data_IF_194575355246
#
_entry.id   IF_194575355246
#
_cell.length_a   1.000
_cell.length_b   1.000
_cell.length_c   1.000
_cell.angle_alpha   90.00
_cell.angle_beta   90.00
_cell.angle_gamma   90.00
#
_symmetry.space_group_name_H-M   'P 1'
#
loop_
_entity.id
_entity.type
_entity.pdbx_description
1 polymer ?
#
# COMPACT_ATOMS: atom_id res chain seq x y z
N UNK A 1 16.04 -11.93 5.18
CA UNK A 1 15.36 -11.41 6.26
C UNK A 1 14.82 -10.02 6.00
N UNK A 2 13.46 -9.80 6.55
CA UNK A 2 12.85 -8.57 6.26
C UNK A 2 13.04 -7.24 6.78
N UNK A 3 14.19 -6.33 6.39
CA UNK A 3 14.80 -5.02 7.53
C UNK A 3 13.66 -3.78 6.74
N UNK A 4 13.01 -3.39 7.95
CA UNK A 4 12.12 -2.17 7.96
C UNK A 4 13.86 -1.43 7.76
N UNK A 5 13.59 -0.52 7.24
CA UNK A 5 14.58 0.54 7.03
C UNK A 5 14.51 1.71 7.82
N UNK A 6 13.14 2.06 7.81
CA UNK A 6 12.67 3.06 7.98
C UNK A 6 10.89 3.39 8.00
N UNK A 7 10.21 4.21 8.97
CA UNK A 7 8.83 4.77 8.87
C UNK A 7 8.84 5.86 8.71
N UNK A 8 7.60 6.45 7.83
CA UNK A 8 7.74 8.03 7.79
C UNK A 8 5.77 8.35 8.13
N UNK A 9 5.84 9.39 9.10
CA UNK A 9 4.49 9.95 9.49
C UNK A 9 4.32 10.97 7.92
N UNK A 10 4.93 11.18 7.12
CA UNK A 10 5.01 12.13 6.04
C UNK A 10 5.46 11.50 4.97
N UNK A 11 5.47 11.95 3.85
CA UNK A 11 6.25 11.23 2.65
C UNK A 11 7.42 11.94 2.45
N UNK A 12 8.59 11.11 2.38
CA UNK A 12 9.87 11.78 2.14
C UNK A 12 10.47 12.00 0.95
N UNK A 13 9.87 11.78 -0.05
CA UNK A 13 10.07 11.88 -1.86
C UNK A 13 8.56 11.41 -2.31
N UNK A 14 8.49 12.05 -3.85
CA UNK A 14 7.64 11.54 -4.37
C UNK A 14 7.58 10.45 -4.83
N UNK A 15 6.58 9.51 -4.42
CA UNK A 15 5.73 8.03 -4.60
C UNK A 15 5.42 7.54 -5.50
N UNK A 16 5.28 6.76 -5.88
CA UNK A 16 4.20 5.90 -7.31
C UNK A 16 3.59 5.08 -6.64
N UNK A 17 2.61 4.68 -6.95
CA UNK A 17 1.49 3.25 -7.14
C UNK A 17 0.91 2.79 -7.98
N UNK A 18 0.55 2.06 -8.77
CA UNK A 18 0.20 1.51 -9.54
C UNK A 18 -1.03 0.68 -8.80
N UNK A 19 -2.32 0.53 -9.68
CA UNK A 19 -3.60 0.18 -9.41
C UNK A 19 -4.29 -0.04 -11.05
N UNK A 20 -4.77 -0.94 -11.04
CA UNK A 20 -5.76 -1.64 -12.36
C UNK A 20 -7.28 -1.15 -12.21
N UNK A 21 -7.32 0.01 -10.84
CA UNK A 21 -9.13 0.37 -10.48
C UNK A 21 -8.69 1.93 -9.54
N UNK A 22 -9.70 2.76 -9.50
CA UNK A 22 -9.62 3.60 -8.82
C UNK A 22 -9.65 3.46 -7.47
N UNK A 23 -10.60 2.22 -7.19
CA UNK A 23 -10.51 1.80 -5.61
C UNK A 23 -9.15 1.26 -5.38
N UNK A 24 -8.86 1.32 -4.05
CA UNK A 24 -7.65 0.44 -3.80
C UNK A 24 -7.98 -1.18 -3.28
N UNK A 25 -7.20 -1.89 -3.33
CA UNK A 25 -7.42 -3.37 -3.05
C UNK A 25 -6.58 -4.00 -3.09
N UNK A 26 -5.76 -3.87 -1.15
CA UNK A 26 -4.88 -4.95 -0.94
C UNK A 26 -5.82 -6.60 -0.85
N UNK A 27 -5.02 -7.03 -1.16
CA UNK A 27 -5.39 -8.91 -1.37
C UNK A 27 -4.62 -9.37 -0.06
N UNK A 28 -5.27 -10.56 0.76
CA UNK A 28 -4.90 -11.27 1.83
C UNK A 28 -4.37 -12.61 0.99
N UNK A 29 -3.67 -13.03 2.08
CA UNK A 29 -2.74 -14.18 1.91
C UNK A 29 -3.98 -15.46 1.59
N UNK A 30 -3.71 -15.81 0.66
CA UNK A 30 -4.53 -16.57 0.43
C UNK A 30 -3.63 -18.41 -0.27
N UNK A 31 -3.32 -19.20 0.75
CA UNK A 31 -2.37 -20.58 0.55
C UNK A 31 -2.73 -20.99 -0.55
N UNK A 32 -3.90 -21.19 -1.33
CA UNK A 32 -4.48 -21.95 -2.57
C UNK A 32 -4.43 -20.52 -3.54
N UNK A 33 -4.24 -19.49 -4.00
CA UNK A 33 -3.68 -18.68 -4.71
C UNK A 33 -2.66 -18.86 -5.74
N UNK A 34 -3.10 -20.19 -6.91
CA UNK A 34 -1.86 -19.95 -7.74
C UNK A 34 -0.72 -18.90 -7.85
N UNK A 35 -0.90 -17.65 -7.55
CA UNK A 35 0.44 -16.69 -7.76
C UNK A 35 1.31 -16.58 -6.65
N UNK A 36 1.01 -17.04 -5.60
CA UNK A 36 1.37 -16.66 -4.38
C UNK A 36 1.00 -14.84 -4.20
N UNK A 37 0.67 -14.59 -5.09
CA UNK A 37 0.46 -13.06 -4.64
C UNK A 37 -0.66 -12.34 -3.97
N UNK A 38 -0.04 -11.91 -2.88
CA UNK A 38 -0.95 -11.18 -1.78
C UNK A 38 0.17 -9.32 -1.14
N UNK A 39 -0.72 -8.79 -0.42
CA UNK A 39 -0.21 -7.69 -0.37
C UNK A 39 -0.09 -7.38 1.27
N UNK A 40 -1.10 -8.21 2.09
CA UNK A 40 -1.34 -8.46 4.00
C UNK A 40 -1.78 -9.63 4.18
N UNK A 41 -1.32 -10.02 5.37
CA UNK A 41 -1.98 -10.90 5.88
C UNK A 41 -3.06 -10.74 7.27
N UNK A 42 -3.94 -11.32 6.78
CA UNK A 42 -5.18 -10.83 7.90
C UNK A 42 -4.77 -12.07 8.93
N UNK A 43 -4.94 -11.41 10.75
CA UNK A 43 -4.72 -13.01 12.03
C UNK A 43 -5.99 -12.10 12.50
N UNK A 44 -6.53 -13.18 12.99
CA UNK A 44 -7.83 -12.44 13.69
C UNK A 44 -9.35 -11.67 13.36
N UNK A 45 -8.95 -11.78 11.93
CA UNK A 45 -10.05 -11.15 11.10
C UNK A 45 -9.60 -9.65 10.63
N UNK A 46 -8.30 -9.59 11.01
CA UNK A 46 -7.57 -8.16 10.72
C UNK A 46 -6.71 -8.11 10.31
N UNK A 47 -6.43 -6.63 9.83
CA UNK A 47 -4.82 -6.72 9.15
C UNK A 47 -4.17 -6.52 10.56
N UNK A 48 -3.12 -6.78 11.21
CA UNK A 48 -2.30 -6.21 12.37
C UNK A 48 -1.29 -5.13 11.80
N UNK A 49 -0.82 -3.91 12.73
CA UNK A 49 0.40 -2.86 12.53
C UNK A 49 1.19 -3.53 12.75
N UNK A 50 2.09 -4.50 11.93
CA UNK A 50 3.30 -5.37 12.32
C UNK A 50 4.29 -4.46 12.29
N UNK A 51 4.26 -3.29 11.32
CA UNK A 51 5.00 -2.11 10.93
C UNK A 51 5.89 -1.73 12.27
N UNK A 52 4.79 -1.30 13.75
CA UNK A 52 4.99 -0.65 14.70
C UNK A 52 6.22 -0.94 15.70
N UNK A 53 6.87 -2.24 15.47
CA UNK A 53 8.34 -2.68 15.96
C UNK A 53 8.98 -3.44 15.27
N UNK A 54 10.23 -3.05 15.25
CA UNK A 54 11.08 -3.66 14.13
C UNK A 54 11.31 -4.90 14.25
N UNK A 55 11.65 -6.17 15.29
CA UNK A 55 11.57 -7.44 15.96
C UNK A 55 10.90 -8.46 15.39
N UNK A 56 8.70 -7.43 15.06
CA UNK A 56 8.01 -8.33 14.35
C UNK A 56 7.64 -8.15 12.89
N UNK A 57 8.50 -7.19 12.33
CA UNK A 57 8.23 -6.84 11.00
C UNK A 57 8.61 -8.11 9.77
N UNK A 58 7.49 -8.27 9.51
CA UNK A 58 7.34 -9.55 8.33
C UNK A 58 6.45 -8.35 7.15
N UNK A 59 7.26 -7.94 5.76
CA UNK A 59 6.80 -7.59 4.92
C UNK A 59 5.96 -9.05 3.67
N UNK A 60 4.63 -9.32 2.96
CA UNK A 60 3.91 -7.61 2.79
C UNK A 60 3.49 -7.23 4.05
N UNK A 61 2.57 -6.52 4.05
CA UNK A 61 1.74 -5.23 5.04
C UNK A 61 1.11 -3.74 4.31
N UNK A 62 0.97 -4.30 3.41
CA UNK A 62 0.54 -2.69 2.76
C UNK A 62 0.44 -2.49 1.17
N UNK A 63 0.03 -1.90 1.04
CA UNK A 63 0.16 -0.85 -0.24
C UNK A 63 1.38 -0.23 -1.40
N UNK A 64 1.77 -1.75 -1.44
CA UNK A 64 3.28 -1.32 -2.49
C UNK A 64 3.61 0.23 -3.25
N UNK A 65 4.78 0.98 -2.88
CA UNK A 65 4.97 2.17 -3.54
C UNK A 65 6.30 2.32 -4.99
N UNK A 66 7.32 3.15 -4.77
CA UNK A 66 8.00 3.02 -5.22
C UNK A 66 8.82 4.70 -5.68
N UNK A 67 9.65 4.87 -5.48
CA UNK A 67 10.13 6.15 -6.08
C UNK A 67 10.13 6.27 -7.63
N UNK A 68 11.06 7.07 -8.63
CA UNK A 68 10.70 7.10 -9.56
C UNK A 68 12.11 6.43 -10.08
N UNK A 69 12.84 4.92 -10.08
CA UNK A 69 13.41 3.83 -10.11
C UNK A 69 13.38 2.94 -11.46
N UNK A 70 14.30 2.75 -11.84
CA UNK A 70 14.24 1.35 -13.00
C UNK A 70 13.36 0.49 -13.02
N UNK A 71 13.42 0.06 -11.79
CA UNK A 71 12.52 -0.59 -11.27
C UNK A 71 11.28 -0.25 -11.40
N UNK A 72 10.50 1.08 -11.01
CA UNK A 72 9.08 1.21 -11.01
C UNK A 72 8.82 1.56 -12.70
N UNK A 73 9.58 2.68 -13.35
CA UNK A 73 9.63 2.47 -15.01
C UNK A 73 9.65 0.69 -15.61
N UNK A 74 10.11 0.38 -15.59
CA UNK A 74 9.90 -1.51 -15.70
C UNK A 74 8.27 -1.83 -15.23
N UNK A 75 7.81 -1.35 -14.21
CA UNK A 75 6.65 -2.03 -13.32
C UNK A 75 5.67 -1.17 -14.05
N UNK A 76 5.69 0.19 -14.71
CA UNK A 76 4.71 1.12 -15.22
C UNK A 76 4.75 0.71 -16.79
N UNK A 77 5.54 0.35 -16.95
CA UNK A 77 5.69 -0.60 -18.45
C UNK A 77 5.00 -1.76 -19.13
N UNK A 78 5.19 -2.79 -17.87
CA UNK A 78 4.88 -4.18 -17.80
C UNK A 78 3.61 -4.39 -17.39
N UNK A 79 3.19 -3.35 -16.54
CA UNK A 79 1.54 -3.41 -15.62
C UNK A 79 0.51 -3.80 -16.72
N UNK A 80 -0.30 -4.66 -16.58
CA UNK A 80 -0.65 -5.16 -17.32
C UNK A 80 -2.46 -5.00 -16.74
N UNK A 81 -3.30 -4.28 -17.57
CA UNK A 81 -4.65 -3.97 -17.52
C UNK A 81 -4.81 -2.62 -18.51
N UNK A 82 -5.81 -2.23 -18.65
CA UNK A 82 -6.66 -1.65 -19.97
C UNK A 82 -6.94 -0.04 -19.24
N UNK A 83 -6.88 -0.22 -17.58
CA UNK A 83 -7.64 0.84 -16.60
C UNK A 83 -6.05 1.04 -15.99
N UNK A 84 -5.10 1.21 -16.23
CA UNK A 84 -4.02 1.30 -15.31
C UNK A 84 -3.90 2.78 -15.19
N UNK A 85 -4.02 2.77 -13.68
CA UNK A 85 -3.36 4.30 -12.83
C UNK A 85 -2.13 3.91 -12.18
N UNK A 86 -1.24 5.55 -12.36
CA UNK A 86 -0.29 5.51 -11.49
C UNK A 86 -0.62 6.62 -10.12
N UNK A 87 -0.60 6.34 -9.17
CA UNK A 87 -0.87 7.30 -8.13
C UNK A 87 0.42 7.98 -7.45
N UNK A 88 0.30 9.05 -8.33
CA UNK A 88 1.61 9.85 -7.53
C UNK A 88 1.38 10.79 -6.72
N UNK A 89 1.91 10.67 -5.31
CA UNK A 89 1.83 11.11 -3.70
C UNK A 89 3.35 11.56 -3.65
N UNK A 90 2.85 13.66 -3.81
CA UNK A 90 4.11 14.26 -3.36
C UNK A 90 4.67 14.10 -2.36
N UNK A 91 6.03 14.57 -2.15
CA UNK A 91 7.03 14.45 -0.93
C UNK A 91 5.79 15.87 0.03
N UNK A 92 6.71 15.44 1.47
CA UNK A 92 6.33 16.30 2.54
C UNK A 92 3.93 16.45 2.44
N UNK A 93 3.79 15.40 1.85
CA UNK A 93 1.71 14.68 2.00
C UNK A 93 2.44 14.04 3.57
N UNK A 94 1.31 15.17 4.65
CA UNK A 94 1.06 14.29 5.49
C UNK A 94 -0.24 12.86 5.87
N UNK A 95 0.19 11.89 6.21
CA UNK A 95 -0.47 10.72 6.50
C UNK A 95 -1.70 11.06 7.55
N UNK A 96 -2.95 10.21 7.35
CA UNK A 96 -3.56 10.05 8.45
C UNK A 96 -2.80 9.47 9.62
N UNK A 97 -3.33 9.62 10.69
CA UNK A 97 -2.71 9.35 12.03
C UNK A 97 -2.86 7.66 12.37
N UNK A 98 -3.48 7.49 11.37
CA UNK A 98 -3.63 5.46 11.12
C UNK A 98 -3.03 4.80 10.17
N UNK A 99 -2.37 5.66 9.53
CA UNK A 99 -1.15 4.81 8.54
C UNK A 99 -0.18 5.60 8.78
N UNK A 100 0.89 4.50 8.05
CA UNK A 100 1.87 4.91 8.10
C UNK A 100 2.74 4.33 6.76
N UNK A 101 3.96 5.18 6.27
CA UNK A 101 4.60 4.75 5.22
C UNK A 101 6.22 3.98 5.55
N UNK A 102 6.12 2.77 5.15
CA UNK A 102 7.00 2.01 5.73
C UNK A 102 8.38 1.87 4.56
N UNK A 103 9.88 2.03 4.44
CA UNK A 103 10.70 1.91 4.02
C UNK A 103 11.47 0.61 4.18
N UNK A 104 11.05 -0.77 3.30
CA UNK A 104 11.99 -1.33 2.93
C UNK A 104 13.06 -1.62 2.08
N UNK A 105 13.55 -2.81 1.74
CA UNK A 105 14.54 -2.99 1.50
C UNK A 105 14.85 -2.12 0.07
N UNK A 106 15.94 -1.88 -0.59
CA UNK A 106 15.91 -1.16 -1.87
C UNK A 106 15.12 0.24 -2.07
N UNK A 107 14.46 0.73 -3.13
CA UNK A 107 13.80 1.55 -2.91
C UNK A 107 12.19 1.17 -2.99
N UNK A 108 11.68 -0.20 -2.13
CA UNK A 108 10.64 -0.57 -1.91
C UNK A 108 10.13 0.29 -0.81
N UNK A 109 8.54 1.03 -1.12
CA UNK A 109 8.07 1.58 0.27
C UNK A 109 6.65 1.00 0.22
N UNK A 110 6.01 0.66 1.81
CA UNK A 110 4.66 0.28 1.41
C UNK A 110 3.85 1.10 2.16
N UNK A 111 2.48 1.78 2.10
CA UNK A 111 1.79 2.35 2.66
C UNK A 111 0.73 1.53 4.00
N UNK A 112 1.23 1.24 5.21
CA UNK A 112 0.64 0.27 5.64
C UNK A 112 -0.25 1.12 6.69
N UNK A 113 -1.32 -0.28 7.87
CA UNK A 113 -2.11 0.19 9.07
C UNK A 113 -0.78 0.47 9.88
N UNK A 114 -1.72 1.49 10.89
CA UNK A 114 -0.69 2.06 12.39
C UNK A 114 -1.38 1.39 13.38
N UNK A 115 -2.81 0.94 13.34
CA UNK A 115 -3.78 0.37 14.05
C UNK A 115 -4.33 -0.75 13.64
N UNK A 116 -5.25 -1.71 14.06
CA UNK A 116 -5.36 -2.79 13.58
C UNK A 116 -6.87 -2.13 12.75
N UNK A 117 -6.97 -3.24 11.64
CA UNK A 117 -8.08 -2.42 10.11
C UNK A 117 -8.70 -3.71 9.18
N UNK A 118 -9.54 -3.76 9.29
CA UNK A 118 -9.92 -4.91 8.47
C UNK A 118 -10.33 -4.54 7.03
N UNK A 119 -10.18 -5.65 6.24
CA UNK A 119 -10.37 -5.93 4.78
C UNK A 119 -11.78 -6.47 4.62
N UNK A 120 -12.32 -6.01 3.34
CA UNK A 120 -13.34 -6.13 3.08
C UNK A 120 -13.47 -7.78 2.25
N UNK A 121 -15.05 -8.40 2.52
CA UNK A 121 -14.97 -10.02 3.11
C UNK A 121 -13.80 -10.94 3.62
N UNK A 122 -12.89 -10.03 4.94
CA UNK A 122 -12.46 -11.06 6.30
C UNK A 122 -13.82 -11.35 6.70
N UNK A 123 -13.83 -12.73 6.84
CA UNK A 123 -14.91 -13.58 7.87
C UNK A 123 -14.10 -13.90 9.36
N UNK A 124 -13.85 -12.63 9.56
CA UNK A 124 -13.24 -13.07 11.20
C UNK A 124 -14.79 -12.46 11.40
N UNK A 125 -15.50 -13.34 12.64
CA UNK A 125 -16.62 -13.39 13.24
C UNK A 125 -15.53 -12.63 14.45
N UNK A 126 -15.86 -10.75 14.68
CA UNK A 126 -15.91 -9.97 15.28
C UNK A 126 -16.10 -10.85 16.88
N UNK A 127 -15.03 -11.19 17.96
CA UNK A 127 -15.58 -11.18 19.23
C UNK A 127 -17.23 -10.45 19.93
N UNK A 128 -17.67 -11.33 20.17
CA UNK A 128 -19.27 -10.38 20.39
C UNK A 128 -18.69 -9.41 21.74
N UNK A 129 -17.97 -8.77 22.07
CA UNK A 129 -18.02 -8.32 23.23
C UNK A 129 -17.28 -7.35 22.49
N UNK A 130 -16.76 -6.91 20.99
CA UNK A 130 -16.33 -5.88 20.58
C UNK A 130 -16.84 -4.93 19.37
N UNK A 131 -18.64 -5.41 19.43
CA UNK A 131 -18.96 -4.33 18.31
C UNK A 131 -19.07 -3.07 18.43
N UNK A 132 -18.65 -2.64 19.68
CA UNK A 132 -18.57 -0.41 19.41
C UNK A 132 -17.66 -0.02 19.14
N UNK A 133 -16.35 -1.07 18.84
CA UNK A 133 -15.46 -0.45 17.65
C UNK A 133 -15.72 -0.54 16.34
N UNK A 134 -15.59 0.71 16.17
CA UNK A 134 -15.52 1.34 14.24
C UNK A 134 -14.54 0.65 13.88
N UNK A 135 -14.45 -0.18 13.26
CA UNK A 135 -13.55 -0.97 12.75
C UNK A 135 -13.17 -0.22 10.99
N UNK A 136 -11.94 0.56 11.11
CA UNK A 136 -11.94 1.42 9.94
C UNK A 136 -11.38 0.27 8.85
N UNK A 137 -11.77 0.42 7.78
CA UNK A 137 -11.37 -0.42 6.71
C UNK A 137 -10.15 0.28 5.80
N UNK A 138 -9.25 -0.90 5.83
CA UNK A 138 -8.03 -0.53 5.25
C UNK A 138 -7.85 -0.51 3.96
N UNK A 139 -8.37 -0.71 2.90
CA UNK A 139 -8.86 -0.62 1.22
C UNK A 139 -9.35 0.76 1.19
N UNK A 140 -11.00 1.30 2.16
CA UNK A 140 -11.59 2.61 2.53
C UNK A 140 -10.57 3.58 2.44
N UNK A 141 -9.96 3.43 3.27
CA UNK A 141 -9.03 4.54 4.20
C UNK A 141 -7.79 4.57 3.07
N UNK A 142 -7.21 3.26 2.20
CA UNK A 142 -6.34 3.69 1.54
C UNK A 142 -6.78 4.63 -0.07
N UNK A 143 -7.70 3.69 -0.65
CA UNK A 143 -9.03 4.43 -1.30
C UNK A 143 -8.96 5.71 -1.32
N UNK A 144 -9.53 6.47 0.08
CA UNK A 144 -9.72 7.77 0.33
C UNK A 144 -8.62 8.58 0.30
N UNK A 145 -6.87 8.08 0.86
CA UNK A 145 -5.95 8.26 1.01
C UNK A 145 -6.13 9.37 -0.32
N UNK A 146 -5.67 8.68 -1.49
CA UNK A 146 -4.96 8.43 -2.47
C UNK A 146 -5.86 8.84 -3.49
N UNK A 147 -7.09 8.80 -2.94
CA UNK A 147 -7.99 9.99 -3.95
C UNK A 147 -8.05 11.20 -3.63
N UNK A 148 -7.81 12.11 -2.43
CA UNK A 148 -7.80 13.11 -1.89
C UNK A 148 -5.97 13.77 -1.93
N UNK A 149 -5.47 13.42 -1.57
CA UNK A 149 -3.65 12.89 -1.82
C UNK A 149 -2.92 12.79 -3.33
N UNK A 150 -3.14 12.16 -3.60
CA UNK A 150 -2.89 11.78 -5.07
C UNK A 150 -3.09 12.07 -6.35
N UNK A 151 -2.65 12.66 -7.05
CA UNK A 151 -2.39 13.23 -8.75
C UNK A 151 -2.55 11.27 -9.26
N UNK A 152 -3.38 11.01 -10.68
CA UNK A 152 -3.89 10.05 -10.83
C UNK A 152 -3.38 9.88 -12.44
N UNK A 153 -2.52 9.72 -12.63
CA UNK A 153 -1.96 9.49 -14.00
C UNK A 153 -2.49 8.33 -14.83
N UNK A 154 -2.73 7.78 -16.60
CA UNK A 154 -2.49 7.04 -16.96
C UNK A 154 -1.23 6.30 -17.54
N UNK A 155 -1.13 5.25 -17.86
CA UNK A 155 0.32 5.34 -18.23
C UNK A 155 1.16 5.89 -19.09
N UNK A 156 0.46 6.24 -20.07
CA UNK A 156 0.82 7.01 -20.92
C UNK A 156 1.19 8.44 -20.95
N UNK A 157 0.52 9.39 -19.97
CA UNK A 157 0.83 10.90 -19.20
C UNK A 157 1.78 10.30 -18.11
N UNK A 158 2.33 9.36 -17.30
CA UNK A 158 3.08 9.00 -16.60
C UNK A 158 4.23 8.79 -17.14
N UNK A 159 4.53 8.39 -18.22
CA UNK A 159 5.30 8.09 -19.24
C UNK A 159 6.00 9.56 -19.85
N UNK A 160 4.86 9.96 -20.36
CA UNK A 160 5.31 11.53 -21.11
C UNK A 160 6.01 12.61 -19.86
N UNK A 161 5.60 12.17 -18.33
CA UNK A 161 6.25 13.70 -17.14
C UNK A 161 7.28 12.75 -16.99
N UNK A 162 7.50 11.44 -16.75
CA UNK A 162 8.59 10.63 -16.06
C UNK A 162 8.96 9.85 -17.43
N UNK A 163 9.87 10.24 -18.55
CA UNK A 163 10.71 9.49 -19.26
C UNK A 163 11.42 8.66 -18.96
N UNK A 164 12.23 8.68 -18.20
CA UNK A 164 13.56 8.34 -17.69
C UNK A 164 13.26 8.03 -15.56
N UNK A 165 14.33 6.92 -15.18
CA UNK A 165 14.56 7.14 -14.02
C UNK A 165 15.39 8.34 -13.21
N UNK A 166 15.11 8.45 -12.20
CA UNK A 166 16.11 9.52 -11.46
C UNK A 166 16.43 9.42 -9.98
N UNK A 167 16.15 7.67 -9.27
CA UNK A 167 17.20 7.29 -8.70
C UNK A 167 17.35 5.69 -9.08
#
# INVERSE_FOLDING_TARGET
MSKLIARYTTFPKLLFRLSNRPTIKLRDFDPRRESGAYDVKIKHGVVQPIAMTSETYQRPNGASMRANTSVQQKLVQEFKGTKVRVYCVPAETVLPEDLVLVHEFGGHYSLQPKVEMTLPGGHGRAPEKSRKLMWVELNAKLTAFYTSQASALTKEDWQKQYPEATE
#
